data_IF_734156663013
#
_entry.id   IF_734156663013
#
_cell.length_a   1.000
_cell.length_b   1.000
_cell.length_c   1.000
_cell.angle_alpha   90.00
_cell.angle_beta   90.00
_cell.angle_gamma   90.00
#
_symmetry.space_group_name_H-M   'P 1'
#
loop_
_entity.id
_entity.type
_entity.pdbx_description
1 polymer ?
#
# COMPACT_ATOMS: atom_id res chain seq x y z
N UNK A 1 -34.43 31.20 38.09
CA UNK A 1 -34.09 29.57 38.47
C UNK A 1 -34.99 28.62 36.63
N UNK A 2 -33.79 28.38 35.97
CA UNK A 2 -34.05 28.06 35.02
C UNK A 2 -33.41 26.40 35.02
N UNK A 3 -34.92 25.42 34.69
CA UNK A 3 -35.09 24.38 34.71
C UNK A 3 -34.62 23.52 33.69
N UNK A 4 -33.40 22.96 33.58
CA UNK A 4 -32.54 22.68 32.40
C UNK A 4 -33.26 21.06 32.66
N UNK A 5 -34.23 20.89 31.41
CA UNK A 5 -34.96 19.17 31.20
C UNK A 5 -33.74 18.49 30.87
N UNK A 6 -33.31 17.49 31.48
CA UNK A 6 -32.07 16.63 30.60
C UNK A 6 -32.85 15.75 29.89
N UNK A 7 -32.91 15.00 28.17
CA UNK A 7 -32.98 14.21 27.86
C UNK A 7 -33.02 12.83 28.54
N UNK A 8 -34.24 11.69 28.77
CA UNK A 8 -34.34 11.00 28.81
C UNK A 8 -33.98 9.51 27.54
N UNK A 9 -32.73 10.01 27.79
CA UNK A 9 -32.13 8.45 26.55
C UNK A 9 -33.05 6.90 27.07
N UNK A 10 -33.95 6.82 27.98
CA UNK A 10 -34.13 5.23 27.81
C UNK A 10 -35.21 4.98 27.10
N UNK A 11 -35.10 5.87 26.05
CA UNK A 11 -36.35 5.23 24.87
C UNK A 11 -35.55 5.09 23.53
N UNK A 12 -34.74 4.15 23.35
CA UNK A 12 -33.92 4.02 21.95
C UNK A 12 -35.43 2.53 21.57
N UNK A 13 -35.49 2.66 20.94
CA UNK A 13 -36.30 1.95 19.62
C UNK A 13 -35.87 0.49 19.98
N UNK A 14 -36.43 -0.62 20.23
CA UNK A 14 -36.02 -1.76 20.28
C UNK A 14 -36.65 -2.16 18.56
N UNK A 15 -35.23 -2.25 17.87
CA UNK A 15 -34.98 -2.90 16.31
C UNK A 15 -35.13 -4.54 16.80
N UNK A 16 -36.72 -4.76 16.30
CA UNK A 16 -37.06 -6.05 15.70
C UNK A 16 -36.43 -6.76 14.64
N UNK A 17 -35.34 -7.36 15.19
CA UNK A 17 -34.87 -8.30 13.37
C UNK A 17 -35.52 -9.34 13.51
N UNK A 18 -35.94 -8.77 11.88
CA UNK A 18 -36.66 -10.13 11.69
C UNK A 18 -35.67 -11.10 10.97
N UNK A 19 -35.45 -12.27 10.97
CA UNK A 19 -34.60 -13.15 10.48
C UNK A 19 -35.55 -13.84 9.16
N UNK A 20 -35.04 -12.32 7.96
CA UNK A 20 -35.50 -13.10 6.72
C UNK A 20 -35.24 -15.11 6.55
N UNK A 21 -36.25 -15.63 6.51
CA UNK A 21 -35.40 -17.14 6.44
C UNK A 21 -35.51 -16.52 4.66
N UNK A 22 -34.91 -17.25 3.92
CA UNK A 22 -34.72 -17.04 2.39
C UNK A 22 -35.59 -18.10 1.94
N UNK A 23 -36.28 -17.70 1.06
CA UNK A 23 -37.73 -18.58 0.91
C UNK A 23 -36.80 -19.31 -0.34
N UNK A 24 -36.56 -20.60 0.25
CA UNK A 24 -36.18 -21.85 -0.98
C UNK A 24 -37.32 -21.77 -2.12
N UNK A 25 -37.39 -20.80 -3.46
CA UNK A 25 -38.50 -20.82 -4.34
C UNK A 25 -37.30 -21.75 -5.13
N UNK A 26 -37.54 -22.56 -5.81
CA UNK A 26 -37.15 -23.36 -6.77
C UNK A 26 -36.97 -22.80 -7.54
N UNK A 27 -35.84 -22.42 -8.37
CA UNK A 27 -35.81 -21.33 -9.23
C UNK A 27 -36.59 -21.56 -10.64
N UNK A 28 -36.92 -22.84 -10.58
CA UNK A 28 -38.20 -23.60 -11.90
C UNK A 28 -39.59 -23.00 -11.74
N UNK A 29 -39.71 -22.75 -10.60
CA UNK A 29 -41.38 -22.35 -10.68
C UNK A 29 -41.80 -21.19 -11.00
N UNK A 30 -40.56 -19.71 -10.88
CA UNK A 30 -40.50 -18.64 -10.62
C UNK A 30 -41.28 -17.78 -12.11
N UNK A 31 -41.24 -18.97 -13.12
CA UNK A 31 -41.06 -18.46 -14.85
C UNK A 31 -42.17 -19.28 -15.60
N UNK A 32 -42.93 -19.56 -15.05
CA UNK A 32 -43.71 -20.36 -16.06
C UNK A 32 -44.53 -19.80 -16.98
N UNK A 33 -44.14 -18.31 -17.18
CA UNK A 33 -44.77 -17.75 -18.39
C UNK A 33 -43.60 -17.64 -19.57
N UNK A 34 -43.69 -18.04 -20.58
CA UNK A 34 -42.93 -17.82 -22.09
C UNK A 34 -42.12 -16.43 -21.82
N UNK A 35 -42.78 -15.34 -21.19
CA UNK A 35 -42.18 -14.55 -21.64
C UNK A 35 -41.27 -13.95 -20.26
N UNK A 36 -41.54 -14.48 -19.41
CA UNK A 36 -40.51 -14.25 -18.12
C UNK A 36 -39.10 -15.41 -18.64
N UNK A 37 -39.49 -16.65 -19.29
CA UNK A 37 -38.22 -17.58 -19.85
C UNK A 37 -36.89 -16.49 -20.53
N UNK A 38 -37.63 -15.83 -21.58
CA UNK A 38 -36.12 -14.33 -21.52
C UNK A 38 -35.60 -13.38 -20.48
N UNK A 39 -35.70 -13.78 -19.63
CA UNK A 39 -35.28 -13.36 -18.53
C UNK A 39 -34.59 -14.77 -16.70
N UNK A 40 -34.74 -15.49 -17.40
CA UNK A 40 -34.07 -16.51 -16.96
C UNK A 40 -32.70 -16.20 -16.56
N UNK A 41 -32.05 -15.60 -14.96
CA UNK A 41 -30.48 -15.85 -15.38
C UNK A 41 -30.31 -16.80 -15.43
N UNK A 42 -28.84 -17.21 -16.65
CA UNK A 42 -28.50 -18.49 -17.08
C UNK A 42 -27.60 -18.62 -15.66
N UNK A 43 -28.05 -20.05 -15.56
CA UNK A 43 -27.22 -20.58 -14.34
C UNK A 43 -25.93 -20.18 -14.35
N UNK A 44 -25.57 -19.34 -13.53
CA UNK A 44 -23.48 -19.47 -13.22
C UNK A 44 -23.01 -20.49 -13.01
N UNK A 45 -22.56 -21.08 -13.76
CA UNK A 45 -21.61 -22.44 -13.03
C UNK A 45 -21.06 -22.17 -12.04
N UNK A 46 -21.29 -23.00 -10.64
CA UNK A 46 -20.86 -22.66 -9.47
C UNK A 46 -19.30 -23.30 -9.37
N UNK A 47 -18.28 -22.19 -9.97
CA UNK A 47 -16.90 -22.47 -10.07
C UNK A 47 -16.40 -22.48 -8.46
N UNK A 48 -16.50 -23.32 -7.63
CA UNK A 48 -16.10 -23.51 -6.83
C UNK A 48 -14.43 -22.42 -6.34
N UNK A 49 -14.86 -21.81 -6.22
CA UNK A 49 -13.43 -20.40 -6.31
C UNK A 49 -13.29 -20.65 -4.37
N UNK A 50 -12.77 -21.83 -4.08
CA UNK A 50 -11.71 -22.01 -3.14
C UNK A 50 -10.18 -20.93 -4.04
N UNK A 51 -9.69 -20.46 -3.74
CA UNK A 51 -8.37 -19.81 -4.26
C UNK A 51 -7.40 -21.08 -3.76
N UNK A 52 -6.81 -22.19 -4.79
CA UNK A 52 -5.83 -22.70 -3.98
C UNK A 52 -4.79 -21.65 -4.40
N UNK A 53 -4.69 -21.42 -3.37
CA UNK A 53 -3.06 -21.11 -3.33
C UNK A 53 -2.23 -22.27 -3.47
N UNK A 54 -2.05 -22.17 -4.39
CA UNK A 54 -0.88 -23.13 -4.75
C UNK A 54 0.50 -22.03 -4.26
N UNK A 55 1.35 -23.26 -3.44
CA UNK A 55 2.47 -23.17 -3.03
C UNK A 55 3.17 -23.40 -4.88
N UNK A 56 3.64 -22.34 -5.28
CA UNK A 56 4.25 -22.32 -6.54
C UNK A 56 5.52 -23.11 -5.72
N UNK A 57 5.92 -24.13 -6.01
CA UNK A 57 7.38 -24.86 -6.06
C UNK A 57 8.77 -24.01 -6.15
N UNK A 58 9.26 -23.18 -5.50
CA UNK A 58 10.51 -22.60 -5.39
C UNK A 58 11.13 -23.11 -6.82
N UNK A 59 11.05 -23.31 -7.77
CA UNK A 59 11.53 -23.98 -8.81
C UNK A 59 12.36 -22.56 -9.88
N UNK A 60 11.42 -21.68 -9.48
CA UNK A 60 11.43 -20.68 -9.92
C UNK A 60 12.83 -19.71 -9.94
N UNK A 61 13.37 -20.28 -8.79
CA UNK A 61 14.61 -19.50 -7.82
C UNK A 61 16.15 -20.57 -8.19
N UNK A 62 16.13 -22.08 -8.74
CA UNK A 62 17.00 -22.35 -8.80
C UNK A 62 18.00 -21.95 -10.36
N UNK A 63 17.25 -20.75 -11.22
CA UNK A 63 17.76 -20.33 -12.62
C UNK A 63 18.77 -19.48 -11.96
N UNK A 64 18.72 -18.60 -10.53
CA UNK A 64 19.41 -17.52 -10.07
C UNK A 64 20.20 -18.36 -9.06
N UNK A 65 21.04 -18.48 -9.29
CA UNK A 65 22.16 -19.16 -8.06
C UNK A 65 22.42 -18.04 -7.25
N UNK A 66 22.05 -19.49 -6.21
CA UNK A 66 21.50 -18.57 -4.32
C UNK A 66 22.78 -17.72 -4.46
N UNK A 67 24.00 -17.70 -4.61
CA UNK A 67 25.09 -17.30 -4.48
C UNK A 67 25.22 -15.84 -4.82
N UNK A 68 24.05 -15.68 -5.81
CA UNK A 68 24.45 -13.92 -6.39
C UNK A 68 22.96 -13.42 -5.99
N UNK A 69 22.27 -14.23 -5.35
CA UNK A 69 21.01 -13.39 -4.80
C UNK A 69 21.45 -12.43 -3.73
N UNK A 70 20.48 -10.95 -3.80
CA UNK A 70 20.77 -10.03 -2.29
C UNK A 70 20.82 -10.63 -1.25
N UNK A 71 21.60 -11.11 -0.24
CA UNK A 71 21.75 -11.32 1.34
C UNK A 71 21.17 -10.00 2.40
N UNK A 72 19.66 -10.96 2.72
CA UNK A 72 19.31 -9.75 3.89
C UNK A 72 20.25 -9.84 4.71
N UNK A 73 20.33 -8.08 5.13
CA UNK A 73 21.47 -7.82 6.45
C UNK A 73 20.85 -7.42 7.37
N UNK A 74 20.80 -7.72 8.57
CA UNK A 74 20.13 -7.14 9.51
C UNK A 74 20.70 -5.88 10.35
N UNK A 75 19.36 -4.95 10.53
CA UNK A 75 19.50 -3.51 11.08
C UNK A 75 20.73 -3.38 11.96
N UNK A 76 20.87 -4.04 12.80
CA UNK A 76 22.49 -3.74 13.91
C UNK A 76 23.71 -4.02 13.28
N UNK A 77 23.43 -4.51 12.21
CA UNK A 77 25.00 -4.41 11.33
C UNK A 77 25.00 -3.33 10.47
N UNK A 78 23.96 -2.72 10.65
CA UNK A 78 23.58 -1.69 9.33
C UNK A 78 24.01 -0.19 10.00
N UNK A 79 24.27 1.03 9.39
CA UNK A 79 24.57 2.27 9.82
C UNK A 79 22.65 2.81 10.42
N UNK A 80 22.93 3.92 11.77
CA UNK A 80 21.14 4.33 11.47
C UNK A 80 21.10 4.69 10.23
N UNK A 81 19.44 4.32 10.14
CA UNK A 81 18.27 4.72 9.10
C UNK A 81 18.03 5.88 9.13
N UNK A 82 18.14 6.30 10.18
CA UNK A 82 17.30 7.67 10.65
C UNK A 82 17.63 8.99 9.54
N UNK A 83 19.28 9.14 9.90
CA UNK A 83 20.07 10.06 8.80
C UNK A 83 19.79 10.08 7.71
N UNK A 84 19.89 8.92 7.14
CA UNK A 84 20.18 8.14 5.55
C UNK A 84 18.56 8.64 4.83
N UNK A 85 17.07 8.51 5.84
CA UNK A 85 15.83 8.43 5.04
C UNK A 85 15.71 9.89 5.02
N UNK A 86 16.37 10.85 5.55
CA UNK A 86 16.06 12.26 6.15
C UNK A 86 17.20 12.80 4.97
N UNK A 87 18.53 12.47 4.63
CA UNK A 87 18.95 13.13 3.64
C UNK A 87 18.34 12.13 1.84
N UNK A 88 18.10 11.08 1.98
CA UNK A 88 17.27 10.71 1.23
C UNK A 88 15.94 11.78 0.51
N UNK A 89 15.11 11.77 1.63
CA UNK A 89 13.93 12.30 0.93
C UNK A 89 14.25 13.88 0.69
N UNK A 90 15.09 14.44 1.55
CA UNK A 90 15.76 15.56 0.63
C UNK A 90 16.20 15.64 -0.42
N UNK A 91 16.95 14.88 -0.72
CA UNK A 91 17.50 14.48 -2.63
C UNK A 91 16.20 14.32 -3.62
N UNK A 92 15.56 12.98 -3.09
CA UNK A 92 14.54 12.97 -3.70
C UNK A 92 13.20 14.21 -4.20
N UNK A 93 13.13 14.92 -3.34
CA UNK A 93 12.37 16.35 -3.71
C UNK A 93 12.98 17.50 -4.10
N UNK A 94 14.78 17.26 -4.40
CA UNK A 94 15.22 18.45 -5.18
C UNK A 94 15.39 17.20 -6.68
N UNK A 95 15.54 16.46 -6.62
CA UNK A 95 15.42 15.69 -8.25
C UNK A 95 13.79 16.11 -8.65
N UNK A 96 13.10 15.22 -7.99
CA UNK A 96 11.58 15.62 -8.42
C UNK A 96 11.24 17.44 -8.86
N UNK A 97 12.15 18.52 -7.83
CA UNK A 97 12.10 20.01 -8.89
C UNK A 97 13.35 20.38 -9.27
N UNK A 98 13.89 19.09 -10.14
CA UNK A 98 14.70 18.98 -10.98
C UNK A 98 15.82 19.77 -10.72
N UNK A 99 16.19 19.93 -9.67
CA UNK A 99 17.48 20.76 -8.50
C UNK A 99 18.54 20.00 -8.58
N UNK A 100 18.48 18.65 -8.75
CA UNK A 100 19.43 18.09 -8.39
C UNK A 100 19.49 16.48 -9.58
N UNK A 101 20.52 15.54 -10.15
CA UNK A 101 21.14 14.84 -10.47
C UNK A 101 20.09 13.60 -9.90
N UNK A 102 19.41 12.57 -10.79
CA UNK A 102 19.04 11.12 -9.78
C UNK A 102 20.29 10.40 -9.56
N UNK A 103 21.39 10.00 -10.48
CA UNK A 103 22.50 9.89 -10.05
C UNK A 103 23.32 9.64 -9.15
N UNK A 104 22.81 10.68 -8.34
CA UNK A 104 23.57 10.65 -6.83
C UNK A 104 22.58 9.06 -6.17
N UNK A 105 21.55 9.29 -6.35
CA UNK A 105 20.56 7.74 -5.64
C UNK A 105 20.86 6.47 -6.04
N UNK A 106 21.43 6.27 -7.47
CA UNK A 106 21.70 5.25 -7.60
C UNK A 106 22.31 3.91 -7.35
N UNK A 107 22.94 4.54 -6.04
CA UNK A 107 24.11 3.32 -5.30
C UNK A 107 22.61 2.93 -3.92
N UNK A 108 21.67 3.73 -3.73
CA UNK A 108 20.97 3.75 -2.55
C UNK A 108 19.85 3.36 -3.05
N UNK A 109 19.21 2.98 -4.51
CA UNK A 109 17.73 3.05 -4.98
C UNK A 109 17.93 1.66 -5.84
N UNK A 110 17.17 0.71 -5.57
CA UNK A 110 17.02 -0.39 -6.45
C UNK A 110 16.83 0.32 -7.82
N UNK A 111 17.46 -0.68 -8.81
CA UNK A 111 17.74 -0.13 -10.45
C UNK A 111 15.87 0.51 -10.43
N UNK A 112 14.71 -0.63 -10.19
CA UNK A 112 13.18 0.11 -11.14
C UNK A 112 13.06 1.49 -10.08
N UNK A 113 13.29 2.04 -8.71
CA UNK A 113 13.56 3.05 -7.99
C UNK A 113 14.00 3.95 -8.59
N UNK A 114 15.42 4.00 -9.38
CA UNK A 114 16.70 4.50 -9.94
C UNK A 114 16.00 5.42 -10.99
N UNK A 115 14.91 4.17 -11.88
CA UNK A 115 14.65 4.24 -13.29
C UNK A 115 13.14 5.75 -13.20
N UNK A 116 12.52 4.94 -12.05
CA UNK A 116 11.06 5.88 -11.83
C UNK A 116 11.73 7.00 -11.07
N UNK A 117 12.73 7.41 -10.77
CA UNK A 117 13.62 8.48 -9.81
C UNK A 117 14.07 9.65 -11.50
N UNK A 118 14.59 9.02 -12.24
CA UNK A 118 15.15 9.56 -13.65
C UNK A 118 14.14 9.82 -14.72
N UNK A 119 12.54 9.63 -14.64
CA UNK A 119 11.75 9.71 -15.46
C UNK A 119 10.89 10.84 -14.80
N UNK A 120 10.96 10.43 -13.44
CA UNK A 120 10.10 11.36 -12.48
C UNK A 120 11.04 13.54 -12.14
N UNK A 121 12.25 13.19 -12.76
CA UNK A 121 13.04 14.23 -12.81
C UNK A 121 12.50 15.49 -13.36
N UNK A 122 11.77 16.56 -12.12
CA UNK A 122 11.43 18.29 -13.21
C UNK A 122 9.73 17.94 -12.97
N UNK A 123 9.69 16.72 -12.54
CA UNK A 123 8.45 16.63 -12.49
C UNK A 123 7.09 17.73 -11.18
N UNK A 124 8.32 17.87 -10.66
CA UNK A 124 7.46 19.60 -9.56
C UNK A 124 7.98 20.64 -10.07
N UNK A 125 6.82 21.33 -9.86
CA UNK A 125 7.45 23.15 -9.94
C UNK A 125 8.27 24.01 -8.56
N UNK A 126 8.27 22.77 -7.18
CA UNK A 126 8.53 23.39 -6.33
C UNK A 126 9.24 22.44 -5.59
N UNK A 127 10.10 22.65 -5.34
CA UNK A 127 10.59 21.73 -3.20
C UNK A 127 10.03 21.57 -2.69
N UNK A 128 9.40 20.23 -2.00
CA UNK A 128 8.32 20.02 -1.34
C UNK A 128 9.32 20.06 -0.01
N UNK A 129 8.32 20.90 1.31
CA UNK A 129 9.21 21.23 2.56
C UNK A 129 8.63 19.85 3.33
N UNK A 130 9.05 19.22 3.87
CA UNK A 130 9.44 18.32 4.92
C UNK A 130 8.87 18.92 6.18
N UNK A 131 7.49 18.21 6.36
CA UNK A 131 6.52 18.55 7.83
C UNK A 131 6.70 17.73 9.14
N UNK A 132 6.60 16.42 8.53
CA UNK A 132 6.15 15.30 9.65
C UNK A 132 7.05 14.14 8.82
N UNK A 133 8.05 13.18 9.45
CA UNK A 133 9.09 11.65 9.54
C UNK A 133 8.09 10.97 10.58
N UNK A 134 7.38 9.85 9.88
CA UNK A 134 7.66 8.66 10.85
C UNK A 134 7.91 7.81 10.38
N UNK A 135 8.90 6.89 11.40
CA UNK A 135 9.79 6.05 11.10
C UNK A 135 9.26 4.56 11.64
N UNK A 136 9.10 3.37 11.26
CA UNK A 136 8.85 2.15 11.80
C UNK A 136 9.97 1.13 11.19
N UNK A 137 10.21 -0.05 12.13
CA UNK A 137 10.93 -1.36 11.41
C UNK A 137 10.49 -2.08 11.94
N UNK A 138 8.95 -2.81 10.84
CA UNK A 138 8.09 -3.70 11.02
C UNK A 138 9.25 -4.96 11.17
N UNK A 139 9.84 -4.88 10.20
CA UNK A 139 11.17 -6.38 10.56
C UNK A 139 12.83 -6.00 10.70
N UNK A 140 13.15 -6.73 11.10
CA UNK A 140 14.98 -6.72 11.23
C UNK A 140 14.98 -6.63 9.79
N UNK A 141 16.02 -5.38 9.32
CA UNK A 141 16.36 -5.29 8.33
C UNK A 141 15.67 -4.78 7.27
N UNK A 142 14.30 -4.32 7.75
CA UNK A 142 13.17 -3.29 7.00
C UNK A 142 12.69 -2.32 7.57
N UNK A 143 13.03 -1.24 7.01
CA UNK A 143 12.23 0.21 7.62
C UNK A 143 11.36 0.21 6.25
N UNK A 144 10.44 1.26 7.32
CA UNK A 144 9.36 1.79 6.44
C UNK A 144 9.48 3.35 6.91
N UNK A 145 9.39 4.23 6.07
CA UNK A 145 8.97 5.45 6.43
C UNK A 145 7.50 6.81 5.67
N UNK A 146 7.05 7.43 6.72
CA UNK A 146 6.04 8.01 6.04
C UNK A 146 6.15 9.49 5.99
N UNK A 147 6.75 10.26 5.34
CA UNK A 147 7.00 11.55 5.11
C UNK A 147 6.02 12.15 4.43
N UNK A 148 5.47 13.22 5.59
CA UNK A 148 4.67 14.59 5.06
C UNK A 148 5.05 15.63 4.87
N UNK A 149 4.68 16.07 3.30
CA UNK A 149 5.39 17.21 2.55
C UNK A 149 4.53 18.01 1.96
N UNK A 150 4.92 19.45 2.32
CA UNK A 150 4.09 20.40 1.69
C UNK A 150 4.73 20.89 -0.06
N UNK A 151 4.01 21.53 -0.53
CA UNK A 151 4.26 21.73 -1.48
C UNK A 151 3.01 22.92 -2.35
N UNK A 152 3.85 24.25 -1.96
CA UNK A 152 2.66 25.48 -1.50
C UNK A 152 1.79 25.12 -0.55
N UNK A 153 0.69 25.67 -1.18
CA UNK A 153 -0.39 24.68 -0.37
C UNK A 153 -1.53 23.73 -0.12
N UNK A 154 -0.12 22.93 -0.93
CA UNK A 154 -1.01 21.32 -0.85
C UNK A 154 0.03 20.67 0.15
N UNK A 155 -0.13 19.79 1.32
CA UNK A 155 -0.09 18.83 1.77
C UNK A 155 -0.04 17.26 0.83
N UNK A 156 1.27 16.76 0.96
CA UNK A 156 1.39 15.07 0.21
C UNK A 156 2.32 14.01 0.80
N UNK A 157 2.25 13.23 0.89
CA UNK A 157 2.73 11.78 1.56
C UNK A 157 4.25 11.46 0.52
N UNK A 158 5.19 11.16 0.94
CA UNK A 158 6.01 10.06 0.32
C UNK A 158 6.42 9.05 1.39
N UNK A 159 6.45 7.96 0.63
CA UNK A 159 5.94 6.87 1.09
C UNK A 159 6.95 5.88 0.79
N UNK A 160 8.14 5.57 1.67
CA UNK A 160 9.46 4.83 1.05
C UNK A 160 9.80 3.67 2.30
N UNK A 161 10.47 2.41 1.96
CA UNK A 161 10.83 1.47 2.08
C UNK A 161 12.12 1.06 1.97
N UNK A 162 12.77 1.04 2.81
CA UNK A 162 14.42 0.13 3.22
C UNK A 162 14.30 -0.71 2.80
N UNK A 163 15.25 -1.53 2.36
CA UNK A 163 15.95 -2.85 3.03
C UNK A 163 17.35 -2.96 3.39
N UNK A 164 17.74 -4.09 4.58
CA UNK A 164 19.02 -4.43 4.56
C UNK A 164 19.38 -5.35 3.25
N UNK A 165 20.07 -4.94 2.41
CA UNK A 165 20.91 -5.85 1.38
C UNK A 165 22.21 -5.73 1.02
N UNK A 166 23.00 -7.03 1.11
CA UNK A 166 24.07 -6.78 1.05
C UNK A 166 25.21 -5.76 1.61
N UNK A 167 24.77 -5.98 3.20
CA UNK A 167 25.50 -4.60 4.11
C UNK A 167 25.38 -3.14 3.59
N UNK A 168 24.13 -3.18 3.26
CA UNK A 168 23.80 -1.57 2.69
C UNK A 168 22.23 -1.57 3.10
N UNK A 169 21.60 -0.21 2.97
CA UNK A 169 20.03 0.03 2.96
C UNK A 169 20.10 0.18 1.52
N UNK A 170 18.84 -0.41 0.80
CA UNK A 170 18.81 -0.29 -0.67
C UNK A 170 17.19 0.44 -0.33
N UNK A 171 16.92 1.57 -0.63
CA UNK A 171 15.50 2.21 -0.96
C UNK A 171 14.87 0.88 -2.20
N UNK A 172 13.58 0.36 -1.70
CA UNK A 172 12.61 -0.65 -2.71
C UNK A 172 11.39 -0.40 -2.93
N UNK A 173 10.75 0.75 -1.92
CA UNK A 173 9.61 1.26 -2.65
C UNK A 173 9.97 2.94 -2.50
N UNK A 174 9.12 3.58 -3.21
CA UNK A 174 9.21 4.89 -3.72
C UNK A 174 7.89 5.45 -4.08
N UNK A 175 6.91 6.07 -3.24
CA UNK A 175 5.91 6.50 -3.85
C UNK A 175 5.49 7.94 -3.51
N UNK A 176 5.37 9.17 -4.58
CA UNK A 176 4.29 10.19 -4.18
C UNK A 176 2.78 10.16 -3.89
N UNK A 177 1.85 10.23 -2.73
CA UNK A 177 0.61 10.02 -2.52
C UNK A 177 -0.21 12.01 -2.30
#
# INVERSE_FOLDING_TARGET
MSMTTQPDFDQLPTFTVTELTPVSSDPHEDFLHPVLEMFRPVPVPKVDKKPRLYLVPSTFGEEFDSEFAPQPTSAASLPDIKPLIHQFIHNVLEIWAGRRSSQQLQLVCHYNIHSQLQLATGSLQEIGRVRKTRITEPLDGICEATVTVRFGDRLRVVAVRFEGLDGRWLCTCLTLI
#
